data_IF_503468277217
#
_entry.id   IF_503468277217
#
_cell.length_a   1.000
_cell.length_b   1.000
_cell.length_c   1.000
_cell.angle_alpha   90.00
_cell.angle_beta   90.00
_cell.angle_gamma   90.00
#
_symmetry.space_group_name_H-M   'P 1'
#
loop_
_entity.id
_entity.type
_entity.pdbx_description
1 polymer ?
#
# COMPACT_ATOMS: atom_id res chain seq x y z
N UNK A 1 -29.41 57.51 -41.20
CA UNK A 1 -29.83 56.28 -40.58
C UNK A 1 -28.38 55.51 -40.88
N UNK A 2 -27.81 55.43 -39.66
CA UNK A 2 -26.53 54.44 -39.68
C UNK A 2 -27.30 53.54 -38.68
N UNK A 3 -26.89 51.91 -38.31
CA UNK A 3 -27.80 51.10 -37.87
C UNK A 3 -25.70 50.61 -37.18
N UNK A 4 -25.63 51.15 -36.11
CA UNK A 4 -24.11 50.44 -35.47
C UNK A 4 -24.41 48.85 -34.72
N UNK A 5 -23.79 47.87 -35.54
CA UNK A 5 -24.21 46.89 -34.82
C UNK A 5 -22.73 46.26 -33.76
N UNK A 6 -23.65 46.47 -32.41
CA UNK A 6 -22.86 46.35 -31.72
C UNK A 6 -22.53 44.56 -30.98
N UNK A 7 -21.02 44.90 -31.41
CA UNK A 7 -20.73 43.05 -30.85
C UNK A 7 -20.77 42.82 -29.87
N UNK A 8 -21.62 42.38 -29.22
CA UNK A 8 -21.19 41.07 -28.03
C UNK A 8 -20.08 40.38 -27.98
N UNK A 9 -19.11 40.45 -27.84
CA UNK A 9 -17.76 39.08 -27.41
C UNK A 9 -18.40 38.55 -26.46
N UNK A 10 -18.68 37.19 -26.50
CA UNK A 10 -19.08 36.59 -25.56
C UNK A 10 -17.92 35.49 -25.61
N UNK A 11 -16.91 35.47 -24.50
CA UNK A 11 -15.93 34.77 -24.27
C UNK A 11 -16.09 33.25 -24.27
N UNK A 12 -16.09 32.75 -25.05
CA UNK A 12 -16.35 31.39 -24.66
C UNK A 12 -15.25 30.34 -24.32
N UNK A 13 -15.09 30.12 -22.99
CA UNK A 13 -14.19 29.24 -22.62
C UNK A 13 -14.49 28.40 -22.50
N UNK A 14 -13.96 27.74 -23.85
CA UNK A 14 -13.87 26.13 -24.44
C UNK A 14 -12.85 25.67 -23.07
N UNK A 15 -13.63 24.98 -22.11
CA UNK A 15 -12.90 23.91 -21.19
C UNK A 15 -13.07 22.76 -22.13
N UNK A 16 -11.78 22.40 -23.09
CA UNK A 16 -11.52 21.52 -23.46
C UNK A 16 -11.14 20.55 -22.03
N UNK A 17 -12.47 19.93 -22.37
CA UNK A 17 -12.64 18.36 -21.64
C UNK A 17 -11.56 17.41 -22.20
N UNK A 18 -10.41 17.53 -22.28
CA UNK A 18 -9.79 15.83 -22.66
C UNK A 18 -10.11 15.15 -22.10
N UNK A 19 -11.36 14.27 -23.08
CA UNK A 19 -11.26 13.02 -22.57
C UNK A 19 -10.01 11.92 -22.87
N UNK A 20 -9.38 12.02 -21.23
CA UNK A 20 -8.42 11.04 -20.69
C UNK A 20 -9.12 9.69 -20.86
N UNK A 21 -9.73 9.02 -22.04
CA UNK A 21 -10.07 7.70 -21.84
C UNK A 21 -8.82 6.88 -20.79
N UNK A 22 -9.16 6.78 -19.67
CA UNK A 22 -8.46 6.10 -18.11
C UNK A 22 -7.96 4.67 -18.96
N UNK A 23 -7.09 5.01 -19.70
CA UNK A 23 -5.85 3.63 -19.76
C UNK A 23 -5.63 3.52 -18.45
N UNK A 24 -4.99 2.04 -18.05
CA UNK A 24 -4.60 1.29 -17.05
C UNK A 24 -3.15 1.59 -17.35
N UNK A 25 -2.33 2.10 -16.12
CA UNK A 25 -1.45 2.44 -15.91
C UNK A 25 -0.57 1.51 -14.47
N UNK A 26 -0.05 1.38 -14.36
CA UNK A 26 1.21 1.05 -13.69
C UNK A 26 2.75 1.78 -13.48
N UNK A 27 2.59 1.97 -12.38
CA UNK A 27 3.54 3.12 -11.33
C UNK A 27 4.33 2.17 -10.35
N UNK A 28 5.39 1.64 -10.56
CA UNK A 28 6.91 0.91 -9.81
C UNK A 28 7.31 2.02 -8.93
N UNK A 29 7.39 1.81 -7.38
CA UNK A 29 8.22 1.81 -6.68
C UNK A 29 9.33 1.62 -6.14
N UNK A 30 10.41 2.20 -5.63
CA UNK A 30 11.09 1.71 -4.88
C UNK A 30 10.74 1.89 -3.30
N UNK A 31 10.83 1.00 -2.26
CA UNK A 31 10.19 1.02 -1.08
C UNK A 31 10.93 0.71 -0.30
N UNK A 32 11.29 1.30 0.46
CA UNK A 32 12.79 1.51 1.87
C UNK A 32 11.20 1.69 3.14
N UNK A 33 11.91 0.82 4.04
CA UNK A 33 10.92 1.17 5.22
C UNK A 33 12.16 0.17 6.46
N UNK A 34 11.88 0.28 7.48
CA UNK A 34 12.64 0.21 8.82
C UNK A 34 11.69 -0.19 9.82
N UNK A 35 11.69 -1.55 9.71
CA UNK A 35 10.81 -2.54 10.38
C UNK A 35 10.94 -2.58 12.15
N UNK A 36 12.20 -2.77 12.49
CA UNK A 36 12.56 -2.16 14.06
C UNK A 36 13.46 -0.96 14.09
N UNK A 37 12.34 -0.22 14.90
CA UNK A 37 12.93 1.21 14.99
C UNK A 37 13.87 1.37 15.93
N UNK A 38 14.21 0.28 16.32
CA UNK A 38 15.84 0.59 17.12
C UNK A 38 16.77 0.77 16.84
N UNK A 39 16.84 -0.31 15.47
CA UNK A 39 17.63 -0.74 14.37
C UNK A 39 17.93 0.31 13.21
N UNK A 40 19.02 0.94 12.41
CA UNK A 40 19.29 1.56 11.76
C UNK A 40 18.91 0.89 10.03
N UNK A 41 19.39 -0.47 10.27
CA UNK A 41 18.99 -1.59 8.56
C UNK A 41 17.53 -1.63 8.05
N UNK A 42 17.15 -1.06 7.57
CA UNK A 42 16.58 -1.00 6.34
C UNK A 42 16.22 -1.79 5.34
N UNK A 43 14.64 -2.59 5.17
CA UNK A 43 14.20 -3.69 3.36
C UNK A 43 14.07 -2.46 2.79
N UNK A 44 14.70 -2.80 1.34
CA UNK A 44 14.31 -2.49 -0.01
C UNK A 44 13.48 -3.57 -0.79
N UNK A 45 12.37 -2.92 -1.14
CA UNK A 45 11.64 -3.66 -1.78
C UNK A 45 10.88 -2.93 -2.87
N UNK A 46 10.45 -3.35 -4.12
CA UNK A 46 9.41 -3.08 -5.05
C UNK A 46 8.01 -3.29 -4.69
N UNK A 47 7.27 -1.92 -5.07
CA UNK A 47 5.84 -2.26 -4.63
C UNK A 47 5.14 -1.20 -6.24
N UNK A 48 3.94 -1.76 -6.24
CA UNK A 48 3.24 -1.81 -7.62
C UNK A 48 2.02 -1.08 -7.23
N UNK A 49 1.53 0.13 -7.50
CA UNK A 49 0.15 0.51 -8.07
C UNK A 49 -0.16 0.41 -10.00
N UNK A 50 -1.19 -0.55 -9.31
CA UNK A 50 -2.06 -0.74 -11.07
C UNK A 50 -3.30 0.13 -10.64
N UNK A 51 -3.38 1.28 -11.42
CA UNK A 51 -4.83 2.10 -11.78
C UNK A 51 -5.11 1.60 -12.98
N UNK A 52 -6.81 1.39 -12.62
CA UNK A 52 -7.70 0.75 -14.03
C UNK A 52 -8.82 2.05 -14.08
N UNK A 53 -8.28 2.59 -15.09
CA UNK A 53 -9.61 4.06 -15.69
C UNK A 53 -9.66 5.14 -14.46
N UNK A 54 -8.89 4.78 -13.63
CA UNK A 54 -9.19 5.93 -12.51
C UNK A 54 -9.83 6.01 -11.62
N UNK A 55 -10.77 4.31 -11.81
CA UNK A 55 -11.80 4.22 -10.83
C UNK A 55 -11.20 3.15 -9.63
N UNK A 56 -10.18 2.66 -10.18
CA UNK A 56 -9.90 0.99 -9.07
C UNK A 56 -8.13 1.62 -9.39
N UNK A 57 -7.60 1.37 -7.88
CA UNK A 57 -6.20 1.74 -7.87
C UNK A 57 -5.67 0.08 -7.45
N UNK A 58 -4.78 -0.42 -6.82
CA UNK A 58 -4.38 -1.41 -6.46
C UNK A 58 -2.84 -1.45 -6.08
N UNK A 59 -2.23 -1.49 -4.69
CA UNK A 59 -1.09 -0.86 -4.54
C UNK A 59 -0.31 -2.66 -3.73
N UNK A 60 0.70 -2.92 -4.01
CA UNK A 60 0.90 -3.80 -3.51
C UNK A 60 2.81 -4.22 -3.81
N UNK A 61 3.04 -4.97 -2.93
CA UNK A 61 4.58 -5.48 -3.25
C UNK A 61 4.80 -6.50 -4.62
N UNK A 62 5.42 -6.96 -5.09
CA UNK A 62 5.70 -7.37 -6.24
C UNK A 62 5.43 -8.91 -5.87
N UNK A 63 5.44 -9.45 -4.93
CA UNK A 63 5.97 -10.85 -4.84
C UNK A 63 3.69 -11.18 -4.46
N UNK A 64 3.02 -10.46 -4.29
CA UNK A 64 1.31 -10.19 -3.84
C UNK A 64 0.86 -9.94 -5.49
N UNK A 65 1.81 -8.88 -6.47
CA UNK A 65 1.43 -8.58 -7.50
C UNK A 65 1.16 -10.05 -8.36
N UNK A 66 2.51 -10.79 -8.18
CA UNK A 66 2.66 -11.95 -9.40
C UNK A 66 1.84 -13.18 -8.52
N UNK A 67 1.33 -13.37 -7.66
CA UNK A 67 0.32 -13.91 -6.72
C UNK A 67 -0.76 -13.77 -7.18
N UNK A 68 -1.83 -12.30 -6.89
CA UNK A 68 -2.72 -12.30 -7.70
C UNK A 68 -2.72 -12.67 -9.17
N UNK A 69 -2.20 -12.40 -9.99
CA UNK A 69 -1.65 -13.12 -11.57
C UNK A 69 -2.15 -13.96 -11.59
N UNK A 70 -1.63 -15.12 -10.61
CA UNK A 70 -1.11 -16.61 -10.70
C UNK A 70 -2.67 -17.40 -10.20
N UNK A 71 -2.99 -16.76 -8.92
CA UNK A 71 -4.31 -17.39 -9.01
C UNK A 71 -5.50 -16.85 -9.90
N UNK A 72 -5.69 -15.71 -10.13
CA UNK A 72 -6.34 -15.60 -11.38
C UNK A 72 -6.37 -16.63 -12.42
N UNK A 73 -5.36 -17.09 -12.74
CA UNK A 73 -4.96 -18.55 -13.46
C UNK A 73 -5.75 -19.92 -12.68
N UNK A 74 -5.79 -19.98 -11.52
CA UNK A 74 -5.89 -20.60 -10.76
C UNK A 74 -4.47 -21.82 -10.44
N UNK A 75 -3.78 -20.97 -10.44
CA UNK A 75 -2.17 -21.28 -10.36
C UNK A 75 -1.73 -21.33 -8.67
N UNK A 76 -0.98 -22.04 -8.77
CA UNK A 76 -0.20 -21.74 -6.90
C UNK A 76 0.75 -20.55 -7.00
N UNK A 77 0.37 -19.70 -5.92
CA UNK A 77 1.35 -18.24 -5.76
C UNK A 77 2.37 -18.78 -5.03
N UNK A 78 3.66 -17.64 -4.68
CA UNK A 78 4.61 -17.76 -4.34
C UNK A 78 4.42 -16.97 -2.69
N UNK A 79 3.94 -18.13 -2.32
CA UNK A 79 3.48 -17.87 -0.50
C UNK A 79 3.23 -15.89 -0.57
N UNK A 80 2.59 -15.67 0.68
CA UNK A 80 2.72 -14.21 1.30
C UNK A 80 3.75 -14.10 2.31
N UNK A 81 3.73 -12.77 2.66
CA UNK A 81 4.70 -12.02 4.13
C UNK A 81 3.41 -12.78 4.96
N UNK A 82 3.83 -13.59 5.94
CA UNK A 82 3.22 -13.92 6.78
C UNK A 82 2.84 -12.51 8.45
N UNK A 83 3.66 -11.83 8.61
CA UNK A 83 3.70 -11.14 9.71
C UNK A 83 2.55 -10.08 9.11
N UNK A 84 1.64 -9.65 9.75
CA UNK A 84 0.57 -8.55 9.46
C UNK A 84 1.11 -7.14 9.21
N UNK A 85 1.95 -6.77 9.97
CA UNK A 85 2.96 -5.89 9.99
C UNK A 85 3.94 -5.22 8.84
N UNK A 86 3.76 -6.29 7.98
CA UNK A 86 4.92 -6.53 6.62
C UNK A 86 3.79 -6.32 5.38
N UNK A 87 2.54 -6.26 5.59
CA UNK A 87 1.30 -6.47 4.39
C UNK A 87 1.32 -5.44 4.20
N UNK A 88 1.57 -4.99 3.28
CA UNK A 88 1.51 -3.41 2.32
C UNK A 88 0.28 -3.88 1.11
N UNK A 89 -0.80 -3.95 1.42
CA UNK A 89 -2.09 -4.52 0.35
C UNK A 89 -3.00 -3.26 0.70
N UNK A 90 -3.17 -2.78 -0.52
CA UNK A 90 -4.00 -1.31 -0.81
C UNK A 90 -4.49 -1.46 -1.75
N UNK A 91 -6.25 -1.71 -1.43
CA UNK A 91 -7.44 -1.37 -2.60
C UNK A 91 -8.18 0.03 -2.35
N UNK A 92 -7.92 1.03 -3.54
CA UNK A 92 -8.69 2.32 -2.91
C UNK A 92 -9.65 1.76 -4.17
N UNK A 93 -10.97 1.88 -4.45
CA UNK A 93 -12.11 2.39 -5.65
C UNK A 93 -12.14 3.88 -5.41
N UNK A 94 -12.00 4.25 -6.26
CA UNK A 94 -11.37 5.98 -6.36
C UNK A 94 -12.92 6.41 -6.65
N UNK A 95 -14.09 5.86 -6.98
CA UNK A 95 -15.21 6.36 -7.55
C UNK A 95 -16.25 6.37 -6.25
N UNK A 96 -15.95 5.71 -5.44
CA UNK A 96 -16.58 4.70 -4.06
C UNK A 96 -15.68 5.82 -3.15
N UNK A 97 -15.01 6.48 -2.86
CA UNK A 97 -14.07 7.52 -2.39
C UNK A 97 -14.07 6.30 -0.78
N UNK A 98 -13.73 5.05 -1.38
CA UNK A 98 -13.21 3.37 -0.56
C UNK A 98 -11.44 3.23 -0.20
N UNK A 99 -11.18 3.15 0.71
CA UNK A 99 -9.99 2.43 0.57
C UNK A 99 -9.98 1.23 1.73
N UNK A 100 -9.38 0.22 1.35
CA UNK A 100 -9.10 -0.73 2.25
C UNK A 100 -7.73 -1.36 2.27
N UNK A 101 -7.20 -1.81 3.76
CA UNK A 101 -6.18 -2.23 3.25
C UNK A 101 -6.49 -4.34 3.79
N UNK A 102 -5.97 -4.55 2.66
CA UNK A 102 -6.25 -6.29 2.52
C UNK A 102 -4.70 -7.09 3.61
N UNK A 103 -5.62 -7.65 4.44
CA UNK A 103 -5.01 -8.95 5.26
C UNK A 103 -5.00 -9.75 4.86
N UNK A 104 -4.16 -11.11 4.61
CA UNK A 104 -4.18 -12.58 4.65
C UNK A 104 -3.23 -13.12 5.41
N UNK A 105 -4.07 -14.25 6.33
CA UNK A 105 -3.60 -15.38 7.36
C UNK A 105 -3.20 -16.49 6.45
N UNK A 106 -1.88 -16.63 7.13
CA UNK A 106 -0.86 -17.92 6.81
C UNK A 106 -1.91 -19.09 6.58
N UNK A 107 -3.33 -19.11 6.53
CA UNK A 107 -4.21 -20.18 5.91
C UNK A 107 -5.14 -19.42 5.11
N UNK A 108 -4.96 -18.72 4.50
CA UNK A 108 -5.42 -18.25 3.39
C UNK A 108 -6.50 -17.83 3.34
N UNK A 109 -7.24 -16.98 4.88
CA UNK A 109 -8.46 -16.11 5.13
C UNK A 109 -7.80 -14.98 4.83
N UNK A 110 -8.48 -14.02 3.67
CA UNK A 110 -8.62 -12.43 3.44
C UNK A 110 -9.76 -11.65 4.57
N UNK A 111 -8.97 -11.18 5.11
CA UNK A 111 -9.65 -9.78 5.73
C UNK A 111 -9.40 -8.68 5.05
N UNK A 112 -10.35 -7.71 5.34
CA UNK A 112 -10.32 -6.10 4.57
C UNK A 112 -10.87 -5.11 5.97
N UNK A 113 -9.29 -4.13 6.05
CA UNK A 113 -10.17 -3.13 6.92
C UNK A 113 -10.24 -1.93 6.45
N UNK A 114 -11.29 -1.20 6.36
CA UNK A 114 -11.74 0.11 5.97
C UNK A 114 -10.60 1.13 6.39
N UNK A 115 -9.98 1.96 5.59
CA UNK A 115 -9.49 3.07 6.30
C UNK A 115 -10.53 4.37 5.90
N UNK A 116 -10.87 4.82 7.03
CA UNK A 116 -11.83 6.07 6.91
C UNK A 116 -10.67 7.42 7.56
N UNK A 117 -9.69 7.62 7.94
CA UNK A 117 -9.42 8.39 8.09
C UNK A 117 -8.82 9.79 6.32
N UNK A 118 -9.04 10.58 6.71
CA UNK A 118 -8.89 11.81 5.48
C UNK A 118 -7.99 12.39 5.78
N UNK A 119 -6.75 12.24 4.57
CA UNK A 119 -6.07 12.82 4.31
C UNK A 119 -5.78 14.32 3.88
N UNK A 120 -6.13 15.11 4.99
CA UNK A 120 -5.82 16.43 4.64
C UNK A 120 -4.72 17.26 4.32
N UNK A 121 -4.27 17.66 3.30
CA UNK A 121 -2.93 17.93 2.79
C UNK A 121 -2.56 19.08 2.92
N UNK A 122 -1.62 19.64 3.24
CA UNK A 122 -0.81 20.60 3.29
C UNK A 122 -0.60 21.21 2.10
N UNK A 123 -0.34 21.85 0.74
CA UNK A 123 0.10 22.09 0.01
C UNK A 123 1.11 23.15 -0.28
N UNK A 124 2.26 23.25 -0.16
CA UNK A 124 3.18 24.33 -0.02
C UNK A 124 4.18 24.72 -0.78
N UNK A 125 4.62 25.94 -0.97
CA UNK A 125 4.84 26.42 -2.17
C UNK A 125 6.62 25.62 -2.90
N UNK A 126 6.97 24.75 -2.05
CA UNK A 126 8.37 24.57 -2.21
C UNK A 126 7.87 23.85 -3.39
N UNK A 127 9.16 24.08 -4.39
CA UNK A 127 9.39 23.43 -5.73
C UNK A 127 10.60 22.47 -5.81
N UNK A 128 10.55 21.55 -6.53
CA UNK A 128 11.61 20.87 -6.87
C UNK A 128 11.92 19.99 -8.29
N UNK A 129 12.53 19.55 -8.28
CA UNK A 129 12.94 18.57 -9.82
C UNK A 129 12.53 17.35 -9.63
N UNK A 130 12.11 16.44 -9.59
CA UNK A 130 12.80 14.71 -9.22
C UNK A 130 12.54 13.95 -10.49
N UNK A 131 13.77 13.20 -11.44
CA UNK A 131 13.76 12.72 -12.20
C UNK A 131 13.64 13.80 -13.43
N UNK A 132 12.76 13.62 -14.32
CA UNK A 132 12.14 14.40 -14.70
C UNK A 132 11.21 14.82 -14.71
N UNK A 133 10.13 14.87 -13.60
CA UNK A 133 9.15 15.52 -13.18
C UNK A 133 9.73 16.78 -12.56
N UNK A 134 8.45 18.14 -12.46
CA UNK A 134 8.47 19.18 -11.70
C UNK A 134 7.39 18.55 -10.73
N UNK A 135 7.64 19.23 -9.70
CA UNK A 135 7.02 18.63 -8.13
C UNK A 135 7.28 19.97 -7.13
N UNK A 136 5.82 19.49 -6.51
CA UNK A 136 5.52 20.47 -5.66
C UNK A 136 5.41 19.69 -4.07
N UNK A 137 5.87 20.56 -3.22
CA UNK A 137 6.17 19.97 -2.02
C UNK A 137 4.06 20.08 -1.13
N UNK A 138 3.94 18.61 -0.86
CA UNK A 138 2.86 18.76 0.44
C UNK A 138 3.07 17.64 1.54
N UNK A 139 2.06 18.25 2.79
CA UNK A 139 2.30 17.61 4.18
C UNK A 139 1.02 17.01 4.37
N UNK A 140 1.18 16.00 4.87
CA UNK A 140 0.02 15.47 5.70
C UNK A 140 0.32 14.74 7.11
N UNK A 141 -0.82 14.55 8.35
CA UNK A 141 -0.05 13.55 9.10
C UNK A 141 -1.55 12.06 8.83
N UNK A 142 -0.67 10.94 8.75
CA UNK A 142 -1.69 9.84 8.67
C UNK A 142 -1.02 8.66 9.76
N UNK A 143 -1.79 7.77 10.55
CA UNK A 143 -1.36 6.98 11.19
C UNK A 143 -0.32 7.59 12.22
N UNK A 144 -0.53 8.63 12.39
CA UNK A 144 0.09 8.95 13.60
C UNK A 144 1.66 9.19 13.40
N UNK A 145 1.75 9.40 12.21
CA UNK A 145 3.02 10.09 11.12
C UNK A 145 3.01 11.50 10.40
N UNK A 146 4.19 11.90 10.70
CA UNK A 146 3.93 13.39 9.60
C UNK A 146 4.74 12.93 8.34
N UNK A 147 4.13 13.20 7.07
CA UNK A 147 4.80 12.21 5.71
C UNK A 147 4.83 14.04 5.47
N UNK A 148 5.74 14.42 4.37
CA UNK A 148 5.80 15.10 3.21
C UNK A 148 6.12 14.17 2.23
N UNK A 149 5.05 14.82 1.16
CA UNK A 149 5.38 14.08 -0.36
C UNK A 149 5.81 15.37 -1.01
N UNK A 150 5.77 15.08 -2.39
CA UNK A 150 6.22 15.18 -3.58
C UNK A 150 5.46 15.33 -4.80
N UNK A 151 4.91 15.78 -5.37
CA UNK A 151 3.18 15.49 -6.04
C UNK A 151 3.58 16.39 -7.71
N UNK A 152 3.28 15.50 -8.82
CA UNK A 152 3.20 16.32 -10.43
C UNK A 152 1.73 16.85 -10.59
N UNK A 153 1.76 17.53 -11.46
CA UNK A 153 0.40 18.10 -11.90
C UNK A 153 0.80 17.69 -13.32
N UNK A 154 1.80 17.21 -13.80
CA UNK A 154 2.28 16.28 -15.39
C UNK A 154 1.31 15.16 -15.56
N UNK A 155 1.27 14.33 -14.27
CA UNK A 155 0.67 12.76 -14.40
C UNK A 155 -0.48 13.32 -13.82
N UNK A 156 -1.93 13.92 -14.57
CA UNK A 156 -3.23 14.15 -13.91
C UNK A 156 -4.22 13.21 -13.53
N UNK A 157 -3.30 12.62 -12.63
CA UNK A 157 -3.89 11.20 -11.34
C UNK A 157 -3.35 11.60 -10.02
N UNK A 158 -4.81 11.85 -9.34
CA UNK A 158 -4.71 12.16 -7.95
C UNK A 158 -4.99 11.01 -7.17
N UNK A 159 -3.65 10.45 -7.19
CA UNK A 159 -3.37 9.02 -6.15
C UNK A 159 -1.72 9.15 -6.17
N UNK A 160 -1.50 7.69 -5.68
CA UNK A 160 0.12 7.57 -4.83
C UNK A 160 0.02 6.53 -4.46
N UNK A 161 1.71 6.15 -3.89
CA UNK A 161 1.45 4.88 -3.39
C UNK A 161 0.63 4.55 -1.49
N UNK A 162 0.68 3.30 -1.41
CA UNK A 162 0.04 2.83 -0.13
C UNK A 162 -1.48 3.51 0.17
N UNK A 163 -1.83 4.35 0.90
CA UNK A 163 -3.28 4.52 1.02
C UNK A 163 -3.27 6.37 0.13
N UNK A 164 -2.11 6.99 -0.11
CA UNK A 164 -2.06 8.28 0.10
C UNK A 164 -2.40 8.48 -1.54
N UNK A 165 -3.75 9.56 -1.51
CA UNK A 165 -4.56 9.99 -2.54
C UNK A 165 -4.49 11.62 -2.44
N UNK A 166 -5.40 12.07 -3.75
CA UNK A 166 -5.95 13.88 -3.10
C UNK A 166 -5.02 14.58 -3.32
N UNK A 167 -3.79 14.28 -3.47
CA UNK A 167 -3.61 15.49 -3.98
C UNK A 167 -3.32 16.41 -5.95
N UNK A 168 -3.67 17.23 -6.29
CA UNK A 168 -3.65 17.60 -8.02
C UNK A 168 -2.62 17.57 -8.47
N UNK A 169 -2.12 16.47 -8.76
CA UNK A 169 -1.17 15.48 -9.40
C UNK A 169 -1.31 13.70 -8.92
N UNK A 170 0.24 13.57 -9.30
CA UNK A 170 0.30 12.69 -8.56
C UNK A 170 1.58 12.61 -7.95
N UNK A 171 1.81 11.28 -6.79
CA UNK A 171 2.54 11.54 -5.87
C UNK A 171 4.09 10.62 -6.65
N UNK A 172 4.77 11.80 -6.58
CA UNK A 172 6.33 10.71 -7.43
C UNK A 172 7.39 10.35 -5.98
N UNK A 173 6.88 10.85 -4.77
CA UNK A 173 7.73 10.77 -3.57
C UNK A 173 7.10 10.78 -2.67
N UNK A 174 7.11 10.05 -1.27
CA UNK A 174 6.52 10.47 -0.15
C UNK A 174 7.31 9.85 0.66
N UNK A 175 7.21 10.36 2.19
CA UNK A 175 8.31 9.53 3.04
C UNK A 175 7.53 10.64 4.27
N UNK A 176 8.29 9.33 5.49
CA UNK A 176 7.52 9.88 6.91
C UNK A 176 9.15 10.81 7.51
N UNK A 177 8.56 11.87 8.24
CA UNK A 177 9.43 12.42 9.06
C UNK A 177 10.83 11.78 9.45
N UNK A 178 11.19 10.26 9.88
CA UNK A 178 12.19 9.62 10.51
C UNK A 178 12.49 9.07 9.45
N UNK A 179 12.15 8.49 7.90
CA UNK A 179 12.38 7.98 6.76
C UNK A 179 12.75 6.52 7.58
N UNK A 180 11.36 6.26 8.50
CA UNK A 180 11.04 4.84 8.89
C UNK A 180 10.62 4.15 7.31
N UNK A 181 9.91 5.00 6.38
CA UNK A 181 9.48 4.82 5.27
C UNK A 181 9.33 5.44 4.27
N UNK A 182 9.89 5.49 3.02
CA UNK A 182 9.58 5.93 2.19
C UNK A 182 9.40 5.08 0.33
N UNK A 183 8.65 6.06 -0.15
CA UNK A 183 8.21 5.67 -1.53
C UNK A 183 9.22 6.57 -2.61
N UNK A 184 9.47 5.89 -3.55
CA UNK A 184 10.15 6.57 -4.69
C UNK A 184 9.84 6.25 -6.06
N UNK A 185 8.82 6.92 -6.57
CA UNK A 185 8.48 6.36 -8.12
C UNK A 185 9.45 6.52 -8.99
N UNK A 186 9.83 4.82 -9.62
CA UNK A 186 10.75 4.68 -10.77
C UNK A 186 10.48 4.52 -12.08
N UNK A 187 9.11 4.12 -12.13
CA UNK A 187 8.60 3.48 -13.38
C UNK A 187 6.99 3.56 -13.62
N UNK A 188 7.09 4.11 -15.10
CA UNK A 188 5.55 4.66 -15.15
C UNK A 188 5.24 3.72 -16.39
N UNK A 189 4.36 2.28 -16.51
CA UNK A 189 3.87 1.52 -17.73
C UNK A 189 2.63 1.92 -18.35
N UNK A 190 2.34 2.00 -19.24
CA UNK A 190 0.85 1.60 -19.53
C UNK A 190 0.82 0.01 -19.49
N UNK A 191 -0.40 0.60 -18.93
CA UNK A 191 -1.45 -1.46 -18.37
C UNK A 191 -2.18 -1.61 -19.50
N UNK A 192 -1.95 -2.73 -20.39
CA UNK A 192 -2.42 -3.49 -20.99
C UNK A 192 -2.85 -4.66 -20.86
N UNK A 193 -2.55 -4.58 -19.16
CA UNK A 193 -3.45 -6.29 -18.89
C UNK A 193 -4.53 -5.59 -17.50
N UNK A 194 -5.34 -6.84 -17.21
CA UNK A 194 -6.61 -6.87 -16.09
C UNK A 194 -5.65 -6.57 -15.14
N UNK A 195 -6.19 -5.86 -14.65
CA UNK A 195 -5.88 -5.86 -13.20
C UNK A 195 -6.13 -6.92 -12.46
N UNK A 196 -5.18 -8.18 -11.59
CA UNK A 196 -5.39 -8.87 -10.74
C UNK A 196 -5.67 -8.33 -9.20
N UNK A 197 -6.35 -8.71 -8.67
CA UNK A 197 -6.30 -8.65 -7.21
C UNK A 197 -7.24 -8.96 -6.05
N UNK A 198 -6.77 -9.33 -5.28
CA UNK A 198 -7.83 -10.42 -3.75
C UNK A 198 -9.06 -10.01 -3.80
N UNK A 199 -9.88 -11.30 -3.59
CA UNK A 199 -11.32 -10.42 -2.85
C UNK A 199 -11.42 -10.07 -1.66
N UNK A 200 -12.26 -9.22 -1.06
CA UNK A 200 -12.60 -8.51 -0.14
C UNK A 200 -12.30 -9.18 0.79
N UNK A 201 -12.34 -9.85 1.27
CA UNK A 201 -12.57 -11.47 2.28
C UNK A 201 -13.58 -10.44 3.23
N UNK A 202 -13.40 -10.96 4.84
CA UNK A 202 -14.13 -10.78 5.62
C UNK A 202 -13.74 -8.83 6.22
N UNK A 203 -14.39 -8.16 6.48
CA UNK A 203 -14.26 -7.20 7.19
C UNK A 203 -13.97 -6.72 8.58
N UNK A 204 -12.81 -6.57 9.06
CA UNK A 204 -12.62 -5.96 9.88
C UNK A 204 -12.18 -4.69 10.73
N UNK A 205 -12.72 -4.28 11.63
CA UNK A 205 -12.18 -3.41 12.68
C UNK A 205 -11.29 -2.99 13.12
N UNK A 206 -10.35 -1.99 13.20
CA UNK A 206 -8.91 -2.14 14.19
C UNK A 206 -9.07 -2.83 14.98
N UNK A 207 -10.16 -2.31 15.77
CA UNK A 207 -10.08 -3.09 16.71
C UNK A 207 -10.52 -4.72 16.63
N UNK A 208 -11.01 -5.11 16.03
CA UNK A 208 -11.20 -6.54 15.69
C UNK A 208 -9.93 -7.24 15.13
N UNK A 209 -8.78 -6.21 14.79
CA UNK A 209 -7.53 -7.12 14.05
C UNK A 209 -6.61 -7.13 14.76
N UNK A 210 -6.90 -5.62 15.84
CA UNK A 210 -5.98 -5.94 17.22
C UNK A 210 -5.92 -7.33 17.56
N UNK A 211 -7.41 -7.81 17.90
CA UNK A 211 -7.76 -8.30 18.98
C UNK A 211 -7.23 -10.34 18.34
N UNK A 212 -7.67 -10.07 16.75
CA UNK A 212 -6.94 -11.04 15.85
C UNK A 212 -4.86 -11.18 15.89
N UNK A 213 -4.78 -9.79 16.33
CA UNK A 213 -2.74 -9.73 15.94
C UNK A 213 -2.62 -10.52 17.27
N UNK A 214 -3.37 -9.85 18.98
CA UNK A 214 -2.66 -10.20 19.80
C UNK A 214 -3.13 -11.84 20.17
N UNK A 215 -4.05 -12.16 19.38
CA UNK A 215 -4.42 -13.68 19.52
C UNK A 215 -3.52 -14.47 18.92
N UNK A 216 -3.06 -14.11 17.54
CA UNK A 216 -1.99 -14.43 17.01
C UNK A 216 -0.73 -14.70 17.57
N UNK A 217 -0.06 -13.72 18.16
CA UNK A 217 1.03 -13.33 19.20
C UNK A 217 0.72 -14.47 20.70
N UNK A 218 -0.16 -14.26 20.81
CA UNK A 218 -0.16 -15.27 22.11
C UNK A 218 0.06 -16.89 21.79
N UNK A 219 -0.08 -17.43 20.24
CA UNK A 219 0.35 -18.85 19.89
C UNK A 219 0.27 -18.57 18.57
N UNK A 220 1.46 -18.65 17.49
CA UNK A 220 1.64 -18.13 16.37
C UNK A 220 1.29 -19.70 15.45
N UNK A 221 1.45 -20.80 16.40
CA UNK A 221 1.30 -21.95 15.78
C UNK A 221 0.19 -22.94 16.60
N UNK A 222 -1.18 -21.79 16.82
CA UNK A 222 -2.32 -22.60 17.57
C UNK A 222 -2.85 -23.50 16.51
N UNK A 223 -3.55 -22.58 15.54
CA UNK A 223 -4.29 -22.78 14.13
C UNK A 223 -3.45 -24.20 13.44
N UNK A 224 -2.01 -24.31 13.02
CA UNK A 224 -1.64 -25.33 12.65
C UNK A 224 -1.51 -26.37 13.72
N UNK A 225 -1.41 -26.30 14.62
CA UNK A 225 -1.67 -27.65 15.82
C UNK A 225 -3.09 -27.69 15.30
N UNK A 226 -4.04 -27.29 15.42
CA UNK A 226 -5.44 -27.43 15.54
C UNK A 226 -5.48 -28.25 14.24
N UNK A 227 -5.52 -27.87 13.14
CA UNK A 227 -5.57 -28.52 11.64
C UNK A 227 -4.24 -29.61 12.10
N UNK A 228 -3.63 -30.51 13.01
CA UNK A 228 -2.38 -31.38 12.65
C UNK A 228 -1.53 -31.22 11.89
N UNK A 229 -1.44 -30.34 11.22
CA UNK A 229 -0.51 -29.55 10.14
C UNK A 229 0.89 -29.92 10.44
N UNK A 230 2.05 -30.29 10.20
CA UNK A 230 3.48 -30.75 10.51
C UNK A 230 4.49 -29.29 10.16
N UNK A 231 5.33 -29.28 11.49
CA UNK A 231 5.87 -27.88 10.50
C UNK A 231 7.32 -28.82 10.44
N UNK A 232 7.64 -28.31 9.50
CA UNK A 232 9.24 -28.71 9.10
C UNK A 232 10.54 -28.13 9.04
N UNK A 233 11.50 -27.61 9.70
CA UNK A 233 12.81 -26.59 9.29
C UNK A 233 13.73 -27.18 8.43
N UNK A 234 14.61 -26.28 8.08
CA UNK A 234 15.74 -27.20 7.20
C UNK A 234 16.87 -26.97 8.73
N UNK A 235 17.30 -28.02 9.19
CA UNK A 235 18.04 -28.38 9.57
C UNK A 235 20.08 -27.37 9.38
N UNK A 236 20.39 -27.22 8.08
CA UNK A 236 21.17 -25.97 7.73
C UNK A 236 21.66 -27.17 6.89
N UNK A 237 21.78 -27.92 6.63
CA UNK A 237 22.16 -29.30 5.80
C UNK A 237 21.68 -29.72 4.86
N UNK A 238 20.46 -29.36 4.81
CA UNK A 238 19.38 -29.01 3.43
C UNK A 238 18.09 -30.32 4.03
N UNK A 239 18.34 -30.69 5.10
CA UNK A 239 17.20 -31.69 5.86
C UNK A 239 16.02 -31.16 6.73
N UNK A 240 15.08 -32.01 6.14
CA UNK A 240 13.81 -31.31 7.01
C UNK A 240 13.44 -32.36 8.17
N UNK A 241 13.54 -31.08 9.51
CA UNK A 241 13.48 -31.79 10.58
C UNK A 241 12.07 -31.11 11.14
N UNK A 242 12.06 -31.81 12.34
CA UNK A 242 10.81 -31.47 13.05
C UNK A 242 11.29 -30.75 14.08
N UNK A 243 11.12 -29.45 14.32
CA UNK A 243 11.73 -28.58 14.99
C UNK A 243 11.03 -28.75 16.69
N UNK A 244 11.44 -28.15 17.60
CA UNK A 244 10.75 -28.17 19.16
C UNK A 244 10.15 -26.58 18.43
N UNK A 245 8.38 -26.60 18.60
CA UNK A 245 7.32 -25.96 18.58
C UNK A 245 7.68 -24.90 19.82
N UNK A 246 7.93 -25.02 21.27
CA UNK A 246 8.06 -23.86 21.79
C UNK A 246 8.79 -22.90 21.43
N UNK A 247 10.62 -23.49 20.72
CA UNK A 247 11.26 -22.51 20.44
C UNK A 247 10.64 -21.64 18.64
N UNK A 248 10.42 -22.42 18.15
CA UNK A 248 9.70 -21.90 17.01
C UNK A 248 8.56 -20.61 17.23
N UNK A 249 7.14 -20.97 18.56
CA UNK A 249 6.88 -20.09 18.72
C UNK A 249 7.40 -19.07 19.65
N UNK A 250 8.62 -18.95 20.14
CA UNK A 250 9.31 -17.84 21.11
C UNK A 250 9.65 -17.18 19.80
N UNK A 251 10.56 -17.82 18.65
CA UNK A 251 11.30 -16.89 17.91
C UNK A 251 10.43 -15.84 16.82
N UNK A 252 8.99 -16.48 16.69
CA UNK A 252 7.73 -15.66 16.12
C UNK A 252 7.76 -14.91 16.79
N UNK A 253 7.29 -15.04 18.19
CA UNK A 253 6.71 -13.89 19.12
C UNK A 253 7.93 -12.98 19.45
N UNK A 254 9.15 -13.19 19.38
CA UNK A 254 10.68 -12.07 19.02
C UNK A 254 10.28 -11.72 18.09
N UNK A 255 10.41 -11.77 16.96
CA UNK A 255 10.41 -11.10 15.56
C UNK A 255 9.55 -9.95 15.34
N UNK A 256 7.94 -10.42 16.28
CA UNK A 256 6.68 -9.69 15.90
C UNK A 256 7.42 -8.39 17.27
N UNK A 257 7.39 -8.87 17.95
CA UNK A 257 8.04 -7.58 18.93
C UNK A 257 9.14 -6.48 18.48
N UNK A 258 10.10 -7.17 18.03
CA UNK A 258 11.64 -6.72 17.56
C UNK A 258 11.15 -5.44 16.49
N UNK A 259 9.96 -6.22 15.51
CA UNK A 259 10.08 -5.43 14.04
C UNK A 259 8.82 -4.84 14.06
N UNK A 260 8.42 -4.21 15.04
CA UNK A 260 7.16 -3.46 15.71
C UNK A 260 6.57 -1.76 15.22
N UNK A 261 7.13 -1.96 13.87
CA UNK A 261 7.53 -0.21 13.13
C UNK A 261 5.92 -0.17 12.41
N UNK A 262 4.92 -0.14 12.98
CA UNK A 262 3.69 -0.12 11.60
C UNK A 262 3.76 0.96 10.88
N UNK A 263 2.91 1.65 10.01
CA UNK A 263 2.93 2.85 9.00
C UNK A 263 1.64 3.20 9.93
N UNK A 264 0.98 2.63 10.62
CA UNK A 264 -0.09 3.23 11.63
C UNK A 264 0.34 2.90 12.62
N UNK A 265 1.38 3.70 13.27
CA UNK A 265 1.58 4.09 14.50
C UNK A 265 0.35 4.24 15.72
N UNK A 266 -0.79 4.99 15.40
CA UNK A 266 -2.09 4.99 15.76
C UNK A 266 -2.93 4.02 16.48
N UNK A 267 -2.27 2.90 15.59
CA UNK A 267 -3.23 1.57 15.86
C UNK A 267 -2.20 0.27 16.53
N UNK A 268 -0.67 1.06 16.48
CA UNK A 268 0.22 0.17 17.13
C UNK A 268 -0.29 -0.53 17.88
N UNK A 269 -0.09 -1.98 18.01
CA UNK A 269 0.01 -3.11 19.14
C UNK A 269 0.72 -3.32 20.12
N UNK A 270 0.75 -2.87 21.17
CA UNK A 270 1.97 -3.50 22.33
C UNK A 270 2.27 -4.74 22.94
N UNK A 271 2.63 -5.62 21.99
CA UNK A 271 3.09 -7.09 22.48
C UNK A 271 4.10 -7.10 23.66
N UNK A 272 3.14 -7.67 24.91
CA UNK A 272 3.97 -8.24 25.74
C UNK A 272 4.57 -9.34 25.97
#
# INVERSE_FOLDING_TARGET
MKKDTIFKSLLFFIILFNNFHGQNKLFKYDFEYRPNPLKDSTILEKTFLDVNEGKLSVFRIDQDRKTDSLKALNLLGFGRKMRFEDQFYIVKKLSENEIQKSIQTIYSEIFSIKINEKLDWEILPEKNKIGTFDVQKAKVNYGGRNWTAWFTTEIPIQDGPYVFKGLPGFIVKISDEKNDYSFSLTEIKDGNEKVYYRNKGSELTWEQFKKLSENYYSDPLARMKSMGLPLRVDDGKGNAVVPDMKVQSDKMKRIIRENNNPIELNHKIDYK
#
